data_IF_754954164826
#
_entry.id   IF_754954164826
#
_cell.length_a   1.000
_cell.length_b   1.000
_cell.length_c   1.000
_cell.angle_alpha   90.00
_cell.angle_beta   90.00
_cell.angle_gamma   90.00
#
_symmetry.space_group_name_H-M   'P 1'
#
loop_
_entity.id
_entity.type
_entity.pdbx_description
1 polymer ?
#
# COMPACT_ATOMS: atom_id res chain seq x y z
N UNK A 1 5.72 8.75 -16.57
CA UNK A 1 4.66 8.49 -15.85
C UNK A 1 5.13 7.34 -15.19
N UNK A 2 4.96 7.53 -13.40
CA UNK A 2 5.19 6.34 -12.32
C UNK A 2 4.15 5.46 -12.84
N UNK A 3 5.26 3.95 -12.88
CA UNK A 3 4.69 3.01 -13.09
C UNK A 3 3.53 2.60 -11.61
N UNK A 4 2.47 1.97 -12.00
CA UNK A 4 2.05 1.26 -10.40
C UNK A 4 2.32 -0.72 -10.12
N UNK A 5 2.33 -0.80 -9.32
CA UNK A 5 2.53 -2.31 -8.90
C UNK A 5 1.69 -3.04 -9.61
N UNK A 6 1.69 -4.27 -10.22
CA UNK A 6 1.02 -5.08 -11.33
C UNK A 6 0.22 -5.99 -10.65
N UNK A 7 -0.53 -6.35 -10.83
CA UNK A 7 -2.36 -7.26 -10.97
C UNK A 7 -3.00 -7.41 -12.37
N UNK A 8 -3.74 -8.62 -11.81
CA UNK A 8 -4.73 -8.95 -12.80
C UNK A 8 -6.09 -9.10 -11.75
N UNK A 9 -7.34 -8.73 -12.95
CA UNK A 9 -8.39 -8.30 -12.32
C UNK A 9 -9.17 -9.91 -12.35
N UNK A 10 -9.35 -10.38 -11.42
CA UNK A 10 -10.07 -11.68 -11.69
C UNK A 10 -11.58 -11.79 -11.98
N UNK A 11 -12.57 -10.50 -10.88
CA UNK A 11 -13.48 -10.39 -11.06
C UNK A 11 -13.84 -8.86 -11.16
N UNK A 12 -15.08 -8.52 -11.89
CA UNK A 12 -15.35 -7.23 -11.43
C UNK A 12 -16.89 -7.01 -11.12
N UNK A 13 -16.82 -6.30 -9.69
CA UNK A 13 -18.48 -6.07 -8.98
C UNK A 13 -18.76 -4.50 -9.42
N UNK A 14 -20.04 -3.97 -8.90
CA UNK A 14 -20.26 -3.17 -9.47
C UNK A 14 -19.15 -1.49 -9.07
N UNK A 15 -18.44 -1.44 -7.08
CA UNK A 15 -17.84 -0.72 -6.79
C UNK A 15 -16.81 -0.92 -6.33
N UNK A 16 -16.05 -2.53 -6.76
CA UNK A 16 -14.99 -2.91 -6.27
C UNK A 16 -14.34 -4.20 -7.21
N UNK A 17 -13.48 -3.99 -7.35
CA UNK A 17 -13.03 -5.50 -8.39
C UNK A 17 -12.41 -6.65 -7.22
N UNK A 18 -12.31 -7.73 -7.13
CA UNK A 18 -11.51 -8.58 -7.07
C UNK A 18 -9.88 -9.09 -7.79
N UNK A 19 -9.09 -8.94 -7.18
CA UNK A 19 -7.46 -8.56 -7.78
C UNK A 19 -6.54 -9.69 -7.42
N UNK A 20 -5.99 -10.29 -8.57
CA UNK A 20 -4.37 -10.94 -8.10
C UNK A 20 -3.57 -10.11 -8.43
N UNK A 21 -2.65 -9.64 -6.91
CA UNK A 21 -1.37 -8.63 -7.45
C UNK A 21 -0.12 -9.56 -7.59
N UNK A 22 0.82 -9.87 -8.47
CA UNK A 22 1.68 -10.09 -8.80
C UNK A 22 3.03 -9.88 -7.63
N UNK A 23 3.64 -11.14 -7.28
CA UNK A 23 5.03 -10.96 -6.68
C UNK A 23 5.42 -9.95 -7.15
N UNK A 24 5.89 -9.07 -5.58
CA UNK A 24 6.51 -8.20 -5.20
C UNK A 24 7.90 -7.48 -4.44
N UNK A 25 8.89 -6.86 -4.52
CA UNK A 25 9.65 -6.48 -3.16
C UNK A 25 9.18 -5.39 -2.53
N UNK A 26 8.86 -4.81 -1.22
CA UNK A 26 8.31 -3.51 -0.72
C UNK A 26 9.95 -3.03 -0.40
N UNK A 27 9.94 -1.94 0.04
CA UNK A 27 10.75 -1.60 0.86
C UNK A 27 9.49 -0.90 2.56
N UNK A 28 9.72 -0.93 3.38
CA UNK A 28 8.75 -1.00 4.48
C UNK A 28 9.47 -0.38 6.00
N UNK A 29 8.41 1.03 6.13
CA UNK A 29 9.06 1.48 7.73
C UNK A 29 7.69 1.26 8.62
N UNK A 30 8.00 0.47 9.33
CA UNK A 30 6.78 0.90 10.57
C UNK A 30 6.82 1.94 11.71
N UNK A 31 5.73 2.52 11.70
CA UNK A 31 5.55 4.05 12.22
C UNK A 31 4.88 4.10 13.51
N UNK A 32 4.97 4.46 14.18
CA UNK A 32 4.20 4.92 15.23
C UNK A 32 4.01 6.19 15.60
N UNK A 33 2.23 6.66 14.72
CA UNK A 33 2.23 7.97 14.61
C UNK A 33 0.92 7.80 14.32
N UNK A 34 -0.15 8.99 14.74
CA UNK A 34 -1.59 9.39 14.19
C UNK A 34 -1.83 8.91 12.75
N UNK A 35 -3.16 9.25 12.36
CA UNK A 35 -3.29 8.71 10.69
C UNK A 35 -2.65 9.72 9.74
N UNK A 36 -2.60 11.20 10.48
CA UNK A 36 -2.17 12.45 9.81
C UNK A 36 -0.68 12.38 9.43
N UNK A 37 0.05 12.17 9.97
CA UNK A 37 1.42 11.97 10.41
C UNK A 37 2.18 10.61 9.70
N UNK A 38 1.21 10.06 9.68
CA UNK A 38 2.19 8.12 9.30
C UNK A 38 2.98 7.74 8.67
N UNK A 39 1.70 8.80 7.51
CA UNK A 39 2.69 8.56 5.70
C UNK A 39 3.69 9.65 6.17
N UNK A 40 3.80 10.94 6.06
CA UNK A 40 4.65 11.68 6.38
C UNK A 40 6.11 11.25 7.21
N UNK A 41 5.77 10.51 7.96
CA UNK A 41 6.98 10.03 9.04
C UNK A 41 7.65 9.08 8.22
N UNK A 42 7.12 8.73 7.57
CA UNK A 42 8.13 7.08 6.86
C UNK A 42 8.38 7.77 5.68
N UNK A 43 7.92 8.56 4.83
CA UNK A 43 8.27 9.33 3.34
C UNK A 43 9.72 9.33 3.22
N UNK A 44 10.04 10.09 4.36
CA UNK A 44 11.86 10.58 4.37
C UNK A 44 12.49 9.93 4.05
N UNK A 45 11.88 8.84 4.76
CA UNK A 45 13.32 7.38 5.01
C UNK A 45 13.33 6.42 3.71
N UNK A 46 11.76 5.97 3.34
CA UNK A 46 11.57 5.59 2.12
C UNK A 46 11.99 6.20 0.89
N UNK A 47 11.88 7.62 0.98
CA UNK A 47 12.54 8.41 -0.47
C UNK A 47 13.61 8.54 -0.25
N UNK A 48 14.95 9.05 0.58
CA UNK A 48 16.04 8.51 0.81
C UNK A 48 16.22 7.03 0.40
N UNK A 49 15.84 6.25 0.64
CA UNK A 49 16.43 4.54 0.24
C UNK A 49 16.40 4.51 -1.13
N UNK A 50 15.70 5.23 -1.55
CA UNK A 50 15.70 4.94 -3.35
C UNK A 50 16.17 6.22 -4.03
N UNK A 51 16.33 7.47 -3.21
CA UNK A 51 17.73 7.88 -4.18
C UNK A 51 18.89 8.52 -3.75
N UNK A 52 19.02 6.71 -3.01
CA UNK A 52 20.83 6.49 -3.13
C UNK A 52 21.16 6.20 -1.80
N UNK A 53 20.52 6.36 -1.04
CA UNK A 53 20.56 5.76 0.57
C UNK A 53 20.69 4.67 1.27
N UNK A 54 21.01 3.90 0.21
CA UNK A 54 21.54 2.51 0.37
C UNK A 54 22.92 2.31 0.00
N UNK A 55 23.34 0.93 0.90
CA UNK A 55 24.61 0.49 0.46
C UNK A 55 25.61 0.96 -1.06
N UNK A 56 25.01 0.61 -2.38
CA UNK A 56 25.41 0.68 -3.37
C UNK A 56 25.08 2.00 -4.03
N UNK A 57 24.75 3.35 -3.14
CA UNK A 57 24.57 4.41 -3.87
C UNK A 57 23.06 4.75 -5.00
N UNK A 58 22.79 3.34 -5.49
CA UNK A 58 21.87 3.04 -6.57
C UNK A 58 20.35 4.04 -6.33
N UNK A 59 19.98 4.70 -7.18
CA UNK A 59 19.14 5.09 -7.97
C UNK A 59 17.59 3.97 -7.98
N UNK A 60 16.98 3.97 -7.63
CA UNK A 60 15.52 3.40 -7.57
C UNK A 60 14.71 4.08 -8.08
N UNK A 61 13.95 3.58 -9.21
CA UNK A 61 12.84 4.25 -9.91
C UNK A 61 11.07 4.53 -9.06
N UNK A 62 10.73 5.55 -8.64
CA UNK A 62 9.49 5.32 -8.05
C UNK A 62 8.61 5.06 -8.74
N UNK A 63 7.92 4.02 -7.88
CA UNK A 63 6.60 3.04 -8.45
C UNK A 63 5.19 3.45 -7.38
N UNK A 64 4.07 3.64 -8.17
CA UNK A 64 2.91 3.81 -6.98
C UNK A 64 2.05 2.50 -6.94
N UNK A 65 1.36 2.32 -5.73
CA UNK A 65 1.13 3.65 -4.87
C UNK A 65 1.96 3.45 -3.62
N UNK A 66 2.27 4.76 -2.72
CA UNK A 66 2.75 4.21 -1.32
C UNK A 66 1.58 3.62 -0.54
N UNK A 67 1.59 2.69 0.01
CA UNK A 67 0.70 1.98 1.06
C UNK A 67 1.23 1.99 2.45
N UNK A 68 -0.29 2.64 2.69
CA UNK A 68 -0.53 2.70 4.14
C UNK A 68 -1.00 1.80 5.23
N UNK A 69 -0.70 1.05 5.73
CA UNK A 69 -1.26 -0.58 5.90
C UNK A 69 -1.69 -0.22 7.40
N UNK A 70 -2.44 -0.69 8.16
CA UNK A 70 -2.51 -1.04 9.48
C UNK A 70 -3.40 -2.74 9.70
N UNK A 71 -3.40 -3.01 10.81
CA UNK A 71 -4.12 -4.26 11.29
C UNK A 71 -5.28 -3.27 12.14
N UNK A 72 -6.62 -4.13 12.14
CA UNK A 72 -7.38 -4.01 13.21
C UNK A 72 -7.35 -4.29 14.78
N UNK A 73 -6.30 -5.33 14.72
CA UNK A 73 -6.15 -5.99 16.24
C UNK A 73 -4.75 -5.18 16.83
N UNK A 74 -3.96 -4.47 15.79
CA UNK A 74 -3.00 -3.74 15.95
C UNK A 74 -3.38 -2.39 17.17
N UNK A 75 -2.59 -0.99 17.75
CA UNK A 75 -2.44 0.10 17.92
C UNK A 75 -2.96 0.80 16.93
N UNK A 76 -4.14 1.88 17.11
CA UNK A 76 -4.94 3.19 16.06
C UNK A 76 -3.40 3.46 15.54
N UNK A 77 -2.40 3.63 16.55
CA UNK A 77 -1.22 4.50 15.96
C UNK A 77 0.08 3.87 15.50
N UNK A 78 -0.34 2.37 15.00
CA UNK A 78 0.44 2.34 14.35
C UNK A 78 0.07 1.66 13.04
N UNK A 79 1.10 2.08 11.96
CA UNK A 79 1.08 2.12 10.49
C UNK A 79 2.32 1.10 10.19
N UNK A 80 2.20 0.48 8.66
CA UNK A 80 3.73 0.25 8.34
C UNK A 80 3.29 1.14 6.47
N UNK A 81 4.52 1.77 6.24
CA UNK A 81 4.11 2.54 5.04
C UNK A 81 5.12 2.06 4.39
N UNK A 82 4.71 1.52 2.76
CA UNK A 82 5.56 0.90 2.14
C UNK A 82 5.98 1.53 0.71
N UNK A 83 6.94 1.62 0.01
CA UNK A 83 7.15 1.78 -1.44
C UNK A 83 7.30 0.41 -2.05
N UNK A 84 6.80 0.24 -2.92
CA UNK A 84 6.41 -0.77 -4.11
C UNK A 84 7.51 -1.03 -4.82
N UNK A 85 8.71 -1.68 -5.25
CA UNK A 85 9.64 -1.70 -5.78
C UNK A 85 9.63 -1.59 -7.33
N UNK A 86 10.72 -1.01 -8.26
CA UNK A 86 10.02 -1.39 -9.54
C UNK A 86 9.66 -3.42 -9.77
N UNK A 87 9.02 -2.98 -10.73
CA UNK A 87 8.53 -4.38 -11.58
C UNK A 87 10.07 -4.99 -11.94
N UNK A 88 10.32 -6.64 -11.58
CA UNK A 88 11.20 -7.62 -12.08
C UNK A 88 12.37 -7.03 -10.87
N UNK A 89 12.06 -6.64 -9.53
CA UNK A 89 13.26 -6.19 -8.97
C UNK A 89 12.66 -7.66 -7.66
N UNK A 90 14.33 -8.13 -7.78
CA UNK A 90 14.74 -9.18 -6.40
C UNK A 90 15.04 -8.89 -5.30
N UNK A 91 14.63 -9.16 -3.99
CA UNK A 91 15.62 -9.24 -2.94
C UNK A 91 16.60 -9.28 -3.06
N UNK A 92 17.40 -10.41 -3.75
CA UNK A 92 18.66 -10.28 -3.80
C UNK A 92 19.75 -9.39 -4.28
N UNK A 93 18.82 -8.74 -5.58
CA UNK A 93 19.73 -7.78 -6.50
C UNK A 93 19.39 -6.11 -5.43
N UNK A 94 18.64 -6.22 -4.91
CA UNK A 94 18.34 -4.85 -4.36
C UNK A 94 19.18 -4.21 -3.42
N UNK A 95 19.60 -2.81 -3.33
CA UNK A 95 20.55 -3.02 -2.53
C UNK A 95 20.37 -2.41 -1.06
N UNK A 96 20.82 -2.85 0.04
CA UNK A 96 20.53 -2.80 1.42
C UNK A 96 20.41 -1.57 1.58
N UNK A 97 19.25 -1.19 2.57
CA UNK A 97 19.26 0.35 2.86
C UNK A 97 20.13 0.67 4.12
N UNK A 98 20.41 1.82 3.96
CA UNK A 98 21.60 2.62 4.92
C UNK A 98 20.41 2.57 6.72
N UNK A 99 19.71 3.14 6.53
CA UNK A 99 18.34 3.98 7.33
C UNK A 99 17.90 2.05 7.83
N UNK A 100 18.31 1.87 9.10
CA UNK A 100 17.62 0.12 9.98
C UNK A 100 16.51 0.74 9.92
N UNK A 101 15.53 0.96 10.10
CA UNK A 101 14.33 1.47 9.89
C UNK A 101 13.14 0.96 8.37
N UNK A 102 14.37 1.06 8.14
CA UNK A 102 13.75 0.70 6.32
C UNK A 102 13.93 -0.73 6.04
N UNK A 103 13.10 -1.72 5.97
CA UNK A 103 13.12 -3.37 5.73
C UNK A 103 12.84 -3.53 4.28
N UNK A 104 13.15 -4.50 3.66
CA UNK A 104 13.10 -4.98 2.66
C UNK A 104 12.35 -6.43 2.75
N UNK A 105 11.24 -6.54 2.06
CA UNK A 105 10.21 -7.67 2.33
C UNK A 105 9.62 -8.65 0.88
N UNK A 106 9.96 -9.31 1.02
CA UNK A 106 9.42 -10.13 -0.75
C UNK A 106 8.11 -10.06 -0.04
N UNK A 107 6.65 -9.83 -1.04
CA UNK A 107 4.96 -10.28 -1.15
C UNK A 107 4.71 -11.22 -2.35
N UNK A 108 4.67 -12.46 -2.23
CA UNK A 108 4.13 -13.51 -2.62
C UNK A 108 2.62 -13.05 -3.40
N UNK A 109 2.18 -13.65 -4.17
CA UNK A 109 1.03 -13.44 -5.02
C UNK A 109 -0.52 -13.12 -3.93
N UNK A 110 -0.93 -12.06 -3.92
CA UNK A 110 -1.88 -11.88 -3.06
C UNK A 110 -3.25 -11.80 -4.17
N UNK A 111 -4.56 -12.13 -3.45
CA UNK A 111 -5.65 -11.84 -3.87
C UNK A 111 -6.43 -11.10 -2.93
N UNK A 112 -6.19 -9.74 -3.23
CA UNK A 112 -6.91 -8.44 -2.06
C UNK A 112 -8.55 -7.96 -3.22
N UNK A 113 -9.19 -7.55 -2.89
CA UNK A 113 -10.26 -6.61 -3.50
C UNK A 113 -9.96 -4.83 -3.13
N UNK A 114 -10.46 -4.49 -4.07
CA UNK A 114 -9.62 -2.76 -4.39
C UNK A 114 -11.09 -1.94 -4.38
N UNK A 115 -11.24 -0.93 -4.24
CA UNK A 115 -12.04 -0.04 -4.64
C UNK A 115 -11.62 1.42 -4.36
N UNK A 116 -11.65 2.26 -5.75
CA UNK A 116 -10.70 3.41 -6.14
C UNK A 116 -11.87 4.58 -5.46
N UNK A 117 -11.14 5.43 -5.32
CA UNK A 117 -11.85 6.91 -5.01
C UNK A 117 -11.24 7.97 -5.22
N UNK A 118 -11.92 9.15 -5.44
CA UNK A 118 -11.15 10.50 -5.75
C UNK A 118 -11.87 11.45 -5.13
N UNK A 119 -10.33 12.23 -4.71
CA UNK A 119 -10.24 12.91 -3.27
C UNK A 119 -9.23 13.57 -2.34
N UNK A 120 -8.69 13.79 -1.29
CA UNK A 120 -7.90 13.67 -0.65
C UNK A 120 -8.25 12.92 0.25
N UNK A 121 -7.03 11.75 0.63
CA UNK A 121 -7.42 10.57 1.15
C UNK A 121 -7.43 11.00 2.88
N UNK A 122 -8.19 12.03 3.42
CA UNK A 122 -8.46 12.14 4.81
C UNK A 122 -8.64 10.66 5.54
N UNK A 123 -8.37 10.86 6.94
CA UNK A 123 -8.93 9.98 7.77
C UNK A 123 -10.26 9.72 7.50
N UNK A 124 -11.44 10.25 7.52
CA UNK A 124 -12.57 10.42 7.40
C UNK A 124 -13.01 10.16 6.34
N UNK A 125 -12.51 10.07 5.12
CA UNK A 125 -13.08 9.18 3.84
C UNK A 125 -12.65 8.26 3.69
N UNK A 126 -11.38 8.07 3.89
CA UNK A 126 -10.56 6.59 4.02
C UNK A 126 -11.42 5.72 5.27
N UNK A 127 -11.85 6.10 6.42
CA UNK A 127 -12.54 5.71 7.05
C UNK A 127 -13.81 4.66 6.31
N UNK A 128 -14.44 6.32 5.90
CA UNK A 128 -16.14 5.77 5.01
C UNK A 128 -15.53 4.73 4.20
N UNK A 129 -14.51 4.50 3.50
CA UNK A 129 -14.59 4.24 1.84
C UNK A 129 -13.58 2.60 2.51
N UNK A 130 -13.55 2.31 3.94
CA UNK A 130 -13.20 1.15 4.34
C UNK A 130 -14.48 0.87 4.83
N UNK A 131 -15.14 0.91 5.55
CA UNK A 131 -16.29 0.78 6.07
C UNK A 131 -17.28 0.00 4.99
N UNK A 132 -17.66 1.08 3.55
CA UNK A 132 -18.28 0.58 2.62
C UNK A 132 -18.12 -0.46 1.54
N UNK A 133 -16.45 -0.65 1.77
CA UNK A 133 -15.57 -2.16 0.90
C UNK A 133 -16.29 -3.23 1.40
N UNK A 134 -15.78 -3.26 3.41
CA UNK A 134 -16.09 -4.05 4.02
C UNK A 134 -17.74 -4.81 3.90
N UNK A 135 -18.57 -3.71 3.79
CA UNK A 135 -20.10 -3.97 3.58
C UNK A 135 -20.09 -4.68 2.40
N UNK A 136 -19.65 -4.24 1.25
CA UNK A 136 -19.89 -4.50 0.12
C UNK A 136 -19.15 -5.97 0.30
N UNK A 137 -18.33 -6.34 0.50
CA UNK A 137 -17.46 -7.68 0.10
C UNK A 137 -18.47 -8.83 1.18
N UNK A 138 -18.92 -8.60 2.21
CA UNK A 138 -20.05 -9.03 3.25
C UNK A 138 -20.75 -9.54 2.43
N UNK A 139 -21.59 -8.67 1.67
CA UNK A 139 -22.32 -9.20 0.55
C UNK A 139 -22.22 -10.16 -0.26
N UNK A 140 -21.20 -10.16 -1.10
CA UNK A 140 -20.92 -11.52 -1.74
C UNK A 140 -20.14 -12.50 -1.25
N UNK A 141 -20.11 -12.48 0.01
CA UNK A 141 -19.52 -13.74 1.01
C UNK A 141 -18.13 -13.99 0.73
N UNK A 142 -17.47 -12.69 0.95
CA UNK A 142 -15.75 -12.21 0.41
C UNK A 142 -15.25 -12.21 1.97
N UNK A 143 -14.57 -13.46 2.66
CA UNK A 143 -14.18 -12.91 3.98
C UNK A 143 -12.31 -12.47 3.46
N UNK A 144 -12.78 -11.40 4.73
CA UNK A 144 -11.67 -10.47 4.58
C UNK A 144 -10.54 -10.61 5.58
N UNK A 145 -9.20 -10.17 5.62
CA UNK A 145 -8.22 -9.95 6.36
C UNK A 145 -8.32 -8.99 7.65
N UNK A 146 -7.51 -8.98 8.54
CA UNK A 146 -7.64 -7.66 9.31
C UNK A 146 -6.84 -6.75 9.01
N UNK A 147 -6.31 -6.71 7.85
CA UNK A 147 -5.33 -5.96 7.49
C UNK A 147 -6.09 -4.84 6.38
N UNK A 148 -5.89 -3.60 6.38
CA UNK A 148 -6.72 -2.47 5.63
C UNK A 148 -5.06 -1.91 4.99
N UNK A 149 -5.39 -1.42 3.74
CA UNK A 149 -4.39 -0.74 2.91
C UNK A 149 -5.05 0.30 2.56
N UNK A 150 -4.73 1.66 2.47
CA UNK A 150 -4.63 2.97 2.83
C UNK A 150 -3.79 3.18 1.21
N UNK A 151 -4.24 3.18 -0.50
CA UNK A 151 -3.31 3.32 -1.25
C UNK A 151 -3.26 4.90 -2.14
N UNK A 152 -1.82 5.45 -2.36
CA UNK A 152 -2.05 6.71 -2.54
C UNK A 152 -1.37 6.88 -3.83
N UNK A 153 -1.55 7.05 -4.79
CA UNK A 153 -1.09 7.49 -6.20
C UNK A 153 -0.98 8.60 -6.72
N UNK A 154 -0.94 10.00 -6.27
CA UNK A 154 -0.67 11.22 -6.31
C UNK A 154 0.47 12.09 -5.07
N UNK A 155 1.17 12.73 -5.71
CA UNK A 155 1.78 13.73 -5.00
C UNK A 155 0.49 14.78 -4.12
N UNK A 156 1.11 15.13 -2.75
CA UNK A 156 0.21 15.75 -1.98
C UNK A 156 0.32 17.00 -2.50
N UNK A 157 1.22 17.59 -3.26
CA UNK A 157 0.44 18.80 -3.99
C UNK A 157 -0.41 18.65 -5.06
N UNK A 158 -0.77 17.61 -5.99
CA UNK A 158 -2.02 17.96 -6.48
C UNK A 158 -3.52 17.98 -5.58
N UNK A 159 -3.73 18.93 -6.29
CA UNK A 159 -5.43 19.37 -6.02
C UNK A 159 -6.18 18.17 -5.34
N UNK A 160 -6.67 18.31 -4.29
CA UNK A 160 -7.38 16.86 -3.77
C UNK A 160 -8.52 16.23 -4.48
N UNK A 161 -9.35 17.19 -5.10
CA UNK A 161 -10.56 16.33 -5.64
C UNK A 161 -10.04 15.48 -6.85
N UNK A 162 -8.33 16.34 -7.35
CA UNK A 162 -8.29 15.51 -8.45
C UNK A 162 -7.02 14.31 -8.55
N UNK A 163 -6.92 14.02 -6.77
CA UNK A 163 -6.28 12.27 -6.60
C UNK A 163 -6.90 11.61 -6.55
N UNK A 164 -5.77 10.38 -7.03
CA UNK A 164 -6.32 8.99 -7.00
C UNK A 164 -6.14 8.35 -6.17
N UNK A 165 -7.19 7.64 -5.21
CA UNK A 165 -6.92 6.75 -4.28
C UNK A 165 -7.27 5.27 -4.37
N UNK A 166 -6.88 4.31 -3.69
CA UNK A 166 -7.46 3.06 -3.62
C UNK A 166 -7.72 2.44 -2.04
N UNK A 167 -8.03 1.78 -1.59
CA UNK A 167 -8.40 1.17 -0.61
C UNK A 167 -8.30 -0.30 -0.85
N UNK A 168 -7.18 -1.36 -0.35
CA UNK A 168 -7.08 -2.50 -0.68
C UNK A 168 -6.94 -3.25 0.31
N UNK A 169 -8.01 -4.39 0.39
CA UNK A 169 -7.86 -5.61 1.25
C UNK A 169 -7.54 -6.90 1.19
N UNK A 170 -6.60 -7.68 1.69
CA UNK A 170 -6.38 -8.64 1.76
C UNK A 170 -7.94 -9.82 1.34
N UNK A 171 -7.64 -10.65 0.91
CA UNK A 171 -9.12 -11.76 1.05
C UNK A 171 -8.78 -12.96 1.96
N UNK A 172 -8.94 -13.00 3.09
CA UNK A 172 -8.95 -14.14 3.82
C UNK A 172 -9.24 -15.54 3.25
N UNK A 173 -7.96 -16.14 2.96
CA UNK A 173 -8.29 -17.64 2.75
C UNK A 173 -8.40 -18.60 2.94
N UNK A 174 -8.54 -18.80 4.59
CA UNK A 174 -8.52 -19.53 5.60
C UNK A 174 -7.09 -20.19 6.05
N UNK A 175 -7.39 -20.97 6.97
CA UNK A 175 -6.19 -22.18 7.25
C UNK A 175 -6.50 -22.93 6.09
N UNK A 176 -5.12 -23.77 5.20
CA UNK A 176 -5.28 -24.61 5.31
C UNK A 176 -4.61 -25.73 5.85
#
# INVERSE_FOLDING_TARGET
MTKRQEFRVIRTYMDFELREYQPCVIAEVKVSAGFSSASSSAFGSLFNYISKGNKTSQKIAMTAPVIAAQKTDSSEDEWFVSFVMPSGSTFGHLPDPNDPNVVLRDLDTETCIAMSFRGKATEALSERKIKELRALAAKENISLSNETRICRFDPPFKPGFMQYNEIVIPVYLGEQ
#
